data_IF_644564326428
#
_entry.id   IF_644564326428
#
_cell.length_a   1.000
_cell.length_b   1.000
_cell.length_c   1.000
_cell.angle_alpha   90.00
_cell.angle_beta   90.00
_cell.angle_gamma   90.00
#
_symmetry.space_group_name_H-M   'P 1'
#
loop_
_entity.id
_entity.type
_entity.pdbx_description
1 polymer ?
#
# COMPACT_ATOMS: atom_id res chain seq x y z
N UNK A 1 -19.52 25.84 -16.27
CA UNK A 1 -20.43 26.89 -17.40
C UNK A 1 -19.40 27.73 -18.05
N UNK A 2 -19.00 27.39 -19.40
CA UNK A 2 -19.06 28.72 -20.54
C UNK A 2 -18.91 29.94 -20.52
N UNK A 3 -18.02 30.76 -20.06
CA UNK A 3 -18.32 32.25 -20.46
C UNK A 3 -18.57 32.82 -21.85
N UNK A 4 -19.44 33.04 -22.24
CA UNK A 4 -20.12 33.44 -23.44
C UNK A 4 -19.81 35.06 -23.65
N UNK A 5 -19.66 35.75 -22.83
CA UNK A 5 -19.45 37.49 -22.72
C UNK A 5 -18.13 37.43 -22.73
N UNK A 6 -17.83 38.44 -23.28
CA UNK A 6 -16.45 38.90 -23.79
C UNK A 6 -15.69 39.22 -22.09
N UNK A 7 -14.51 38.97 -21.85
CA UNK A 7 -14.13 39.11 -20.38
C UNK A 7 -13.22 40.49 -20.62
N UNK A 8 -13.45 41.30 -19.77
CA UNK A 8 -12.57 42.96 -19.77
C UNK A 8 -11.68 42.56 -18.47
N UNK A 9 -11.79 41.85 -17.31
CA UNK A 9 -10.75 41.92 -16.44
C UNK A 9 -10.86 40.67 -15.95
N UNK A 10 -9.22 40.02 -14.74
CA UNK A 10 -9.46 38.62 -14.16
C UNK A 10 -8.75 39.20 -13.02
N UNK A 11 -9.66 38.51 -11.83
CA UNK A 11 -8.87 39.59 -10.63
C UNK A 11 -8.89 37.50 -10.44
N UNK A 12 -7.61 36.96 -10.03
CA UNK A 12 -6.86 36.22 -9.58
C UNK A 12 -7.54 36.55 -8.38
N UNK A 13 -7.87 34.88 -7.32
CA UNK A 13 -8.11 34.94 -6.33
C UNK A 13 -6.80 34.54 -5.49
N UNK A 14 -6.35 36.12 -4.52
CA UNK A 14 -4.97 36.00 -4.04
C UNK A 14 -5.04 34.52 -2.86
N UNK A 15 -6.09 33.66 -2.60
CA UNK A 15 -5.90 32.80 -1.97
C UNK A 15 -5.56 31.41 -2.13
N UNK A 16 -6.07 31.32 -4.04
CA UNK A 16 -5.54 29.96 -4.71
C UNK A 16 -4.48 30.16 -4.84
N UNK A 17 -3.50 28.71 -3.74
CA UNK A 17 -2.68 28.32 -4.20
C UNK A 17 -2.83 27.52 -5.65
N UNK A 18 -2.21 27.58 -6.80
CA UNK A 18 -2.28 26.37 -7.62
C UNK A 18 -1.01 25.58 -7.39
N UNK A 19 -1.16 24.21 -7.15
CA UNK A 19 -0.13 23.33 -6.37
C UNK A 19 0.86 23.38 -7.73
N UNK A 20 2.16 24.15 -7.37
CA UNK A 20 3.25 23.71 -8.46
C UNK A 20 3.94 22.25 -7.94
N UNK A 21 3.63 21.50 -8.23
CA UNK A 21 4.87 19.89 -7.52
C UNK A 21 5.68 20.82 -8.55
N UNK A 22 7.23 20.13 -7.67
CA UNK A 22 8.35 20.65 -7.79
C UNK A 22 8.71 19.46 -8.97
N UNK A 23 9.93 19.41 -9.67
CA UNK A 23 10.35 18.31 -10.54
C UNK A 23 10.39 16.77 -9.92
N UNK A 24 11.42 17.25 -8.13
CA UNK A 24 11.37 15.98 -7.36
C UNK A 24 10.15 15.32 -7.53
N UNK A 25 8.86 16.23 -7.13
CA UNK A 25 7.29 15.27 -6.99
C UNK A 25 6.45 15.18 -8.21
N UNK A 26 6.99 15.09 -9.03
CA UNK A 26 6.66 15.08 -10.50
C UNK A 26 7.39 13.71 -10.76
N UNK A 27 8.80 13.47 -10.61
CA UNK A 27 9.34 12.10 -10.65
C UNK A 27 8.59 11.01 -9.96
N UNK A 28 8.94 11.81 -7.99
CA UNK A 28 8.00 10.47 -7.27
C UNK A 28 6.63 10.50 -7.82
N UNK A 29 5.82 11.24 -8.39
CA UNK A 29 4.73 10.55 -8.87
C UNK A 29 4.70 9.54 -9.85
N UNK A 30 5.39 9.91 -10.83
CA UNK A 30 5.82 9.25 -12.17
C UNK A 30 6.37 7.95 -11.43
N UNK A 31 7.06 7.39 -10.71
CA UNK A 31 7.73 6.78 -9.89
C UNK A 31 6.51 5.67 -9.58
N UNK A 32 5.39 6.49 -8.93
CA UNK A 32 4.48 5.96 -8.02
C UNK A 32 2.97 5.72 -8.98
N UNK A 33 3.11 5.66 -10.43
CA UNK A 33 2.11 5.94 -11.12
C UNK A 33 1.40 4.48 -11.02
N UNK A 34 1.80 3.50 -11.25
CA UNK A 34 1.22 2.29 -11.32
C UNK A 34 0.37 1.85 -9.79
N UNK A 35 1.16 1.50 -8.73
CA UNK A 35 0.36 2.08 -7.39
C UNK A 35 -0.33 2.81 -7.88
N UNK A 36 -0.74 3.76 -7.41
CA UNK A 36 -1.48 4.75 -7.62
C UNK A 36 -2.72 4.62 -8.51
N UNK A 37 -2.55 4.48 -9.64
CA UNK A 37 -3.66 3.50 -10.86
C UNK A 37 -4.17 2.29 -10.40
N UNK A 38 -3.51 1.33 -9.96
CA UNK A 38 -3.51 0.34 -9.83
C UNK A 38 -4.73 0.38 -8.20
N UNK A 39 -4.58 1.02 -7.44
CA UNK A 39 -5.34 1.57 -5.93
C UNK A 39 -6.73 1.98 -6.31
N UNK A 40 -6.66 3.45 -7.34
CA UNK A 40 -8.22 3.69 -8.20
C UNK A 40 -8.70 2.36 -8.39
N UNK A 41 -8.12 1.59 -9.48
CA UNK A 41 -9.10 0.58 -10.35
C UNK A 41 -9.56 -0.02 -9.37
N UNK A 42 -9.06 -0.58 -8.38
CA UNK A 42 -9.42 -1.59 -6.79
C UNK A 42 -10.57 -1.13 -6.26
N UNK A 43 -10.14 0.40 -5.65
CA UNK A 43 -11.42 1.28 -5.06
C UNK A 43 -12.79 1.05 -5.93
N UNK A 44 -12.28 1.25 -7.16
CA UNK A 44 -13.57 1.38 -8.39
C UNK A 44 -14.08 -0.11 -8.29
N UNK A 45 -13.97 -1.02 -7.52
CA UNK A 45 -14.08 -3.01 -7.94
C UNK A 45 -13.35 -3.48 -8.75
N UNK A 46 -12.16 -2.67 -9.60
CA UNK A 46 -12.10 -3.58 -10.77
C UNK A 46 -10.68 -4.45 -10.48
N UNK A 47 -11.19 -5.33 -9.55
CA UNK A 47 -9.93 -5.80 -9.28
C UNK A 47 -9.12 -6.96 -10.09
N UNK A 48 -9.55 -7.17 -11.49
CA UNK A 48 -8.74 -7.96 -12.57
C UNK A 48 -7.61 -7.19 -12.87
N UNK A 49 -8.42 -5.62 -13.26
CA UNK A 49 -7.58 -5.06 -13.72
C UNK A 49 -6.25 -3.88 -12.75
N UNK A 50 -7.13 -3.99 -11.80
CA UNK A 50 -5.99 -3.43 -10.64
C UNK A 50 -4.90 -4.44 -10.48
N UNK A 51 -4.84 -5.78 -9.94
CA UNK A 51 -4.14 -6.61 -10.02
C UNK A 51 -3.17 -6.61 -11.55
N UNK A 52 -3.87 -6.85 -12.94
CA UNK A 52 -3.07 -6.44 -13.92
C UNK A 52 -1.56 -5.24 -13.65
N UNK A 53 -2.49 -3.85 -13.13
CA UNK A 53 -2.09 -2.52 -13.31
C UNK A 53 -0.70 -2.73 -12.77
N UNK A 54 -0.67 -3.65 -11.14
CA UNK A 54 -0.14 -3.92 -9.96
C UNK A 54 1.31 -4.37 -10.90
N UNK A 55 1.40 -5.80 -11.63
CA UNK A 55 1.56 -6.50 -12.13
C UNK A 55 2.68 -5.82 -13.04
N UNK A 56 1.90 -5.03 -14.04
CA UNK A 56 2.66 -4.35 -14.79
C UNK A 56 3.60 -3.66 -14.58
N UNK A 57 3.20 -3.15 -13.33
CA UNK A 57 4.32 -2.06 -12.21
C UNK A 57 5.32 -2.69 -11.89
N UNK A 58 5.60 -3.76 -12.05
CA UNK A 58 6.82 -4.59 -11.27
C UNK A 58 7.76 -4.70 -12.31
N UNK A 59 7.40 -4.69 -13.75
CA UNK A 59 8.22 -4.51 -14.75
C UNK A 59 8.84 -3.06 -15.46
N UNK A 60 7.87 -1.98 -14.36
CA UNK A 60 8.88 -0.84 -14.59
C UNK A 60 9.54 0.11 -13.18
N UNK A 61 9.58 -0.75 -12.41
CA UNK A 61 10.49 -0.54 -10.97
C UNK A 61 12.14 0.46 -11.45
N UNK A 62 12.18 1.66 -11.22
CA UNK A 62 13.13 2.24 -11.53
C UNK A 62 14.77 1.36 -11.14
N UNK A 63 15.96 1.86 -11.45
CA UNK A 63 16.55 1.41 -11.39
C UNK A 63 17.41 1.75 -9.50
N UNK A 64 17.08 3.12 -9.19
CA UNK A 64 16.77 3.03 -7.55
C UNK A 64 15.48 3.22 -7.52
N UNK A 65 15.25 2.31 -6.29
CA UNK A 65 13.68 2.12 -6.18
C UNK A 65 13.38 3.47 -4.44
N UNK A 66 13.83 4.47 -5.02
CA UNK A 66 13.82 5.32 -3.77
C UNK A 66 12.16 5.74 -2.94
N UNK A 67 10.86 5.28 -3.70
CA UNK A 67 9.92 4.74 -3.05
C UNK A 67 9.25 3.97 -2.74
N UNK A 68 10.03 2.61 -2.77
CA UNK A 68 9.55 1.60 -2.31
C UNK A 68 8.52 1.05 -2.98
N UNK A 69 8.38 1.23 -4.05
CA UNK A 69 7.36 0.71 -5.39
C UNK A 69 7.28 -0.70 -5.15
N UNK A 70 8.36 -1.44 -5.96
CA UNK A 70 8.71 -2.48 -5.48
C UNK A 70 7.64 -3.20 -4.26
N UNK A 71 7.49 -2.83 -2.98
CA UNK A 71 7.18 -3.19 -1.87
C UNK A 71 5.56 -3.18 -2.06
N UNK A 72 5.93 -1.83 -2.03
CA UNK A 72 3.87 -1.28 -2.42
C UNK A 72 2.82 -2.47 -3.15
N UNK A 73 3.80 -2.43 -4.67
CA UNK A 73 3.23 -3.51 -5.64
C UNK A 73 2.50 -4.82 -4.61
N UNK A 74 4.02 -5.64 -4.48
CA UNK A 74 3.79 -6.81 -3.93
C UNK A 74 2.93 -6.86 -2.46
N UNK A 75 2.48 -5.68 -1.76
CA UNK A 75 1.73 -5.75 -0.71
C UNK A 75 0.10 -5.46 -1.43
N UNK A 76 0.10 -4.87 -2.24
CA UNK A 76 -1.22 -4.86 -2.65
C UNK A 76 -1.93 -6.02 -3.68
N UNK A 77 -0.62 -6.74 -4.04
CA UNK A 77 -1.25 -8.15 -5.19
C UNK A 77 -1.38 -8.79 -4.50
N UNK A 78 -0.52 -9.10 -2.94
CA UNK A 78 -0.41 -10.37 -1.94
C UNK A 78 -2.15 -9.99 -1.33
N UNK A 79 -2.63 -8.23 -0.87
CA UNK A 79 -3.40 -8.51 -0.58
C UNK A 79 -4.85 -8.67 -1.08
N UNK A 80 -4.79 -8.51 -2.55
CA UNK A 80 -5.86 -8.96 -3.60
C UNK A 80 -6.36 -10.68 -3.34
N UNK A 81 -4.71 -11.28 -3.27
CA UNK A 81 -4.68 -13.17 -2.98
C UNK A 81 -5.21 -13.10 -1.60
N UNK A 82 -4.94 -12.56 -0.69
CA UNK A 82 -5.72 -12.80 0.37
C UNK A 82 -6.84 -12.79 0.69
N UNK A 83 -7.75 -11.41 -0.25
CA UNK A 83 -9.20 -11.23 -0.34
C UNK A 83 -10.05 -12.55 -0.90
N UNK A 84 -9.18 -13.22 -1.81
CA UNK A 84 -9.54 -14.02 -2.80
C UNK A 84 -9.48 -15.35 -2.32
N UNK A 85 -8.61 -15.46 -0.84
CA UNK A 85 -8.61 -16.65 -0.55
C UNK A 85 -7.36 -17.76 -1.37
N UNK A 86 -6.74 -17.29 -1.81
CA UNK A 86 -5.11 -18.06 -2.41
C UNK A 86 -3.73 -17.01 -1.21
N UNK A 87 -4.31 -18.21 -0.19
CA UNK A 87 -3.27 -18.12 0.88
C UNK A 87 -1.93 -18.18 0.69
N UNK A 88 -1.51 -18.97 -0.67
CA UNK A 88 -0.10 -19.37 -1.17
C UNK A 88 0.59 -18.46 -1.82
N UNK A 89 -0.78 -18.14 -2.34
CA UNK A 89 -0.05 -16.79 -3.73
C UNK A 89 0.26 -15.15 -2.79
N UNK A 90 -0.59 -15.17 -1.37
CA UNK A 90 -0.69 -14.39 -0.73
C UNK A 90 0.71 -14.02 0.40
N UNK A 91 0.89 -15.62 0.58
CA UNK A 91 2.46 -15.50 1.35
C UNK A 91 3.16 -15.21 0.08
N UNK A 92 3.68 -15.76 -0.76
CA UNK A 92 4.72 -15.59 -1.58
C UNK A 92 4.97 -13.83 -1.81
N UNK A 93 3.78 -13.21 -2.59
CA UNK A 93 4.19 -11.88 -2.36
C UNK A 93 4.28 -10.89 -1.10
N UNK A 94 3.76 -11.55 -0.01
CA UNK A 94 4.35 -10.44 1.12
C UNK A 94 5.35 -11.35 1.46
N UNK A 95 6.27 -12.29 1.15
CA UNK A 95 7.11 -12.44 1.00
C UNK A 95 8.77 -11.58 0.19
N UNK A 96 7.79 -11.79 -0.91
CA UNK A 96 8.80 -10.52 -1.82
C UNK A 96 8.59 -9.45 -1.09
N UNK A 97 7.35 -8.71 -0.97
CA UNK A 97 7.41 -7.51 -0.40
C UNK A 97 8.64 -7.08 0.69
N UNK A 98 8.57 -8.26 1.63
CA UNK A 98 9.43 -8.09 3.22
C UNK A 98 10.93 -8.20 2.36
N UNK A 99 11.08 -9.08 1.47
CA UNK A 99 12.56 -9.34 0.42
C UNK A 99 13.20 -7.56 0.37
N UNK A 100 12.27 -6.61 0.09
CA UNK A 100 12.74 -5.50 -0.47
C UNK A 100 13.68 -4.66 0.64
N UNK A 101 14.31 -3.65 0.26
CA UNK A 101 15.39 -2.39 0.70
C UNK A 101 14.57 -1.77 1.43
N UNK A 102 14.02 -1.04 0.58
CA UNK A 102 13.18 0.09 0.61
C UNK A 102 11.52 -0.25 1.04
N UNK A 103 11.33 -0.35 2.27
CA UNK A 103 10.28 -0.14 3.01
C UNK A 103 9.36 0.41 3.85
N UNK A 104 8.99 1.28 3.34
CA UNK A 104 8.12 2.65 3.69
C UNK A 104 7.28 2.28 5.07
N UNK A 105 8.07 2.67 6.04
CA UNK A 105 7.48 2.45 7.44
C UNK A 105 5.70 2.27 7.70
N UNK A 106 5.36 3.31 7.08
CA UNK A 106 3.82 3.35 7.27
C UNK A 106 3.38 2.23 6.27
N UNK A 107 3.42 1.27 5.79
CA UNK A 107 3.10 0.36 5.52
C UNK A 107 3.02 -1.02 6.38
N UNK A 108 4.16 -1.32 7.13
CA UNK A 108 5.02 -2.33 7.82
C UNK A 108 4.10 -2.50 8.58
N UNK A 109 3.04 -2.02 9.37
CA UNK A 109 2.38 -2.58 10.42
C UNK A 109 0.94 -3.40 9.70
N UNK A 110 0.73 -2.89 8.11
CA UNK A 110 -0.26 -3.55 7.61
C UNK A 110 0.51 -4.80 7.19
N UNK A 111 1.87 -4.67 6.50
CA UNK A 111 2.11 -6.20 5.77
C UNK A 111 2.21 -7.26 7.22
N UNK A 112 2.57 -6.28 8.05
CA UNK A 112 2.79 -7.88 9.17
C UNK A 112 1.67 -8.68 9.15
N UNK A 113 0.47 -7.08 9.90
CA UNK A 113 -0.83 -7.98 10.16
C UNK A 113 -1.32 -9.11 9.29
N UNK A 114 -0.91 -8.74 7.67
CA UNK A 114 -1.74 -9.80 6.71
C UNK A 114 -0.95 -10.65 6.74
N UNK A 115 0.27 -10.67 6.60
CA UNK A 115 1.40 -11.72 6.89
C UNK A 115 0.83 -12.67 8.25
N UNK A 116 0.29 -11.96 9.79
CA UNK A 116 -0.36 -13.12 10.60
C UNK A 116 -1.35 -13.83 10.44
N UNK A 117 -2.64 -12.91 9.68
CA UNK A 117 -3.66 -13.63 8.97
C UNK A 117 -3.96 -14.89 8.06
N UNK A 118 -2.52 -14.22 6.68
CA UNK A 118 -2.26 -15.62 5.95
C UNK A 118 -1.69 -16.74 6.85
N UNK A 119 -0.41 -16.53 8.18
CA UNK A 119 0.04 -17.81 8.44
C UNK A 119 -1.16 -18.26 9.53
N UNK A 120 -1.68 -17.70 10.01
CA UNK A 120 -3.06 -18.36 11.01
C UNK A 120 -3.72 -19.07 10.03
N UNK A 121 -4.76 -18.36 8.83
CA UNK A 121 -5.46 -19.50 7.90
C UNK A 121 -4.37 -20.96 7.11
N UNK A 122 -3.38 -20.70 7.18
CA UNK A 122 -2.31 -21.78 7.01
C UNK A 122 -2.20 -22.36 7.98
N UNK A 123 -2.34 -22.37 9.43
CA UNK A 123 -2.16 -23.01 10.45
C UNK A 123 -0.59 -23.05 10.59
N UNK A 124 -0.02 -21.85 10.14
CA UNK A 124 1.45 -21.60 10.39
C UNK A 124 1.79 -20.90 11.84
N UNK A 125 1.82 -21.49 13.07
CA UNK A 125 1.50 -20.83 14.00
C UNK A 125 2.81 -19.76 14.23
N UNK A 126 4.09 -20.54 14.32
CA UNK A 126 5.45 -19.47 14.35
C UNK A 126 5.31 -18.25 13.85
N UNK A 127 5.15 -18.31 12.57
CA UNK A 127 5.06 -17.33 11.71
C UNK A 127 3.79 -16.28 12.28
N UNK A 128 2.19 -16.65 12.60
CA UNK A 128 2.16 -15.59 13.25
C UNK A 128 2.01 -15.15 14.20
N UNK A 129 2.79 -15.64 15.04
CA UNK A 129 2.99 -15.36 16.30
C UNK A 129 4.11 -13.85 15.81
N UNK A 130 5.17 -14.47 15.17
CA UNK A 130 6.36 -13.61 15.05
C UNK A 130 5.92 -12.58 14.00
N UNK A 131 4.91 -12.58 12.88
CA UNK A 131 4.65 -11.66 12.43
C UNK A 131 3.46 -10.71 13.01
N UNK A 132 2.18 -11.07 14.02
CA UNK A 132 1.44 -10.27 15.07
C UNK A 132 2.49 -9.31 15.97
N UNK A 133 3.46 -9.83 16.78
CA UNK A 133 4.33 -9.10 17.19
C UNK A 133 4.88 -7.98 16.37
N UNK A 134 5.52 -8.13 15.30
CA UNK A 134 6.03 -7.36 14.67
C UNK A 134 5.16 -6.11 14.49
N UNK A 135 3.80 -6.47 13.73
CA UNK A 135 2.62 -5.48 13.72
C UNK A 135 2.73 -4.68 14.77
N UNK A 136 2.32 -4.79 15.68
CA UNK A 136 2.70 -4.06 16.87
C UNK A 136 3.40 -3.07 17.17
N UNK A 137 4.64 -3.85 17.24
CA UNK A 137 5.72 -3.15 17.45
C UNK A 137 6.20 -2.15 16.43
N UNK A 138 5.49 -2.56 14.71
CA UNK A 138 5.86 -1.47 14.32
C UNK A 138 4.86 -0.38 14.22
N UNK A 139 3.90 -0.78 14.50
CA UNK A 139 2.27 0.35 14.52
C UNK A 139 2.58 1.32 15.89
N UNK A 140 3.32 0.30 16.89
CA UNK A 140 4.04 1.35 18.10
C UNK A 140 5.31 2.82 17.74
N UNK A 141 6.05 2.13 16.81
CA UNK A 141 6.90 3.05 16.58
C UNK A 141 6.43 4.00 15.66
N UNK A 142 5.63 3.95 15.17
CA UNK A 142 4.41 5.41 14.24
C UNK A 142 3.84 6.42 15.67
N UNK A 143 4.22 5.44 16.71
CA UNK A 143 3.09 6.61 17.57
C UNK A 143 2.01 6.68 18.00
N UNK A 144 1.64 4.80 17.09
CA UNK A 144 0.35 4.30 17.37
C UNK A 144 0.25 3.44 18.05
N UNK A 145 -1.41 2.86 18.61
CA UNK A 145 -1.66 1.74 18.83
C UNK A 145 -3.18 1.60 18.77
N UNK A 146 -2.81 1.44 17.30
CA UNK A 146 -3.79 1.50 16.78
C UNK A 146 -5.24 0.18 16.34
N UNK A 147 -6.14 0.14 15.35
CA UNK A 147 -6.77 -1.09 14.50
C UNK A 147 -6.17 -2.22 14.66
N UNK A 148 -4.06 -1.64 14.02
CA UNK A 148 -3.52 -2.93 13.30
C UNK A 148 -3.07 -3.37 14.11
N UNK A 149 -2.61 -2.77 15.82
CA UNK A 149 -2.45 -3.69 17.01
C UNK A 149 -3.37 -3.98 17.60
N UNK A 150 -4.57 -3.88 17.45
CA UNK A 150 -5.53 -4.44 18.28
C UNK A 150 -5.80 -5.41 17.52
N UNK A 151 -5.87 -5.82 16.27
CA UNK A 151 -5.99 -6.83 15.56
C UNK A 151 -4.98 -8.34 15.90
N UNK A 152 -3.79 -7.41 15.82
CA UNK A 152 -2.29 -8.33 15.95
C UNK A 152 -2.43 -8.84 16.83
N UNK A 153 -3.24 -8.56 18.55
CA UNK A 153 -3.73 -8.86 19.55
C UNK A 153 -4.79 -10.07 19.81
N UNK A 154 -5.80 -9.70 18.87
CA UNK A 154 -7.02 -10.69 18.66
C UNK A 154 -6.41 -12.22 18.08
N UNK A 155 -5.58 -12.00 17.24
CA UNK A 155 -4.97 -13.18 16.48
C UNK A 155 -3.84 -13.90 17.64
N UNK A 156 -3.18 -13.32 18.57
CA UNK A 156 -2.89 -13.75 19.34
C UNK A 156 -3.41 -14.30 20.77
N UNK A 157 -4.68 -13.73 20.98
CA UNK A 157 -5.45 -14.21 22.16
C UNK A 157 -6.82 -15.26 21.68
N UNK A 158 -7.07 -15.28 20.41
CA UNK A 158 -8.05 -16.71 20.05
C UNK A 158 -7.33 -17.76 20.19
N UNK A 159 -5.81 -18.21 21.19
CA UNK A 159 -5.11 -19.13 21.64
C UNK A 159 -5.28 -19.30 22.77
N UNK A 160 -5.69 -18.65 23.73
CA UNK A 160 -6.22 -19.03 25.27
C UNK A 160 -7.59 -19.49 25.56
#
# INVERSE_FOLDING_TARGET
VPVTQPVYGVKLDPHFEVLHATAEEWSAGEELRYYTRGLVLWDAIKTPEALTTFKEGLNHIPNVDSQGVAFLLHLEIGWIHQEAEKWDEAQAEYDLALAQAVRPANRLPRLYLNIAQVAQKRGDHDRMVWAARNAISADKARGRDGDISRQARELLEERR
#
